data_IF_775385153349
#
_entry.id   IF_775385153349
#
_cell.length_a   1.000
_cell.length_b   1.000
_cell.length_c   1.000
_cell.angle_alpha   90.00
_cell.angle_beta   90.00
_cell.angle_gamma   90.00
#
_symmetry.space_group_name_H-M   'P 1'
#
loop_
_entity.id
_entity.type
_entity.pdbx_description
1 polymer ?
#
# COMPACT_ATOMS: atom_id res chain seq x y z
N UNK A 1 -0.35 0.13 -5.35
CA UNK A 1 0.79 0.66 -6.14
C UNK A 1 0.29 1.35 -6.65
N UNK A 2 -0.75 1.40 -7.66
CA UNK A 2 -0.77 3.02 -8.17
C UNK A 2 -0.18 4.65 -7.01
N UNK A 3 -0.86 4.27 -6.08
CA UNK A 3 -0.88 5.33 -5.16
C UNK A 3 0.72 5.44 -4.91
N UNK A 4 1.59 4.51 -4.64
CA UNK A 4 2.88 4.72 -4.19
C UNK A 4 3.79 5.29 -5.28
N UNK A 5 3.53 4.76 -6.63
CA UNK A 5 4.02 5.36 -7.91
C UNK A 5 3.85 6.74 -8.17
N UNK A 6 2.29 7.20 -7.87
CA UNK A 6 1.95 8.69 -7.75
C UNK A 6 2.26 9.64 -6.86
N UNK A 7 3.28 9.12 -5.82
CA UNK A 7 4.04 9.83 -4.44
C UNK A 7 5.12 10.16 -4.98
N UNK A 8 5.67 9.04 -6.07
CA UNK A 8 7.16 8.90 -6.10
C UNK A 8 7.64 9.66 -7.32
N UNK A 9 6.59 9.39 -8.46
CA UNK A 9 6.86 9.74 -9.70
C UNK A 9 6.29 10.69 -10.29
N UNK A 10 5.07 10.91 -9.43
CA UNK A 10 3.81 12.19 -10.05
C UNK A 10 3.20 11.83 -11.37
N UNK A 11 3.21 12.63 -12.20
CA UNK A 11 2.27 12.20 -13.87
C UNK A 11 3.57 11.86 -14.60
N UNK A 12 4.88 11.55 -14.08
CA UNK A 12 5.73 11.39 -15.19
C UNK A 12 6.21 10.02 -15.42
N UNK A 13 5.10 8.95 -14.60
CA UNK A 13 5.48 7.45 -14.55
C UNK A 13 6.24 6.70 -15.91
N UNK A 14 5.34 7.30 -17.31
CA UNK A 14 5.24 7.04 -18.66
C UNK A 14 6.39 7.46 -19.62
N UNK A 15 7.13 8.78 -18.63
CA UNK A 15 7.77 9.88 -19.24
C UNK A 15 9.38 8.97 -19.59
N UNK A 16 9.62 8.85 -20.61
CA UNK A 16 11.09 8.24 -21.36
C UNK A 16 12.10 9.47 -20.71
N UNK A 17 12.18 10.51 -20.19
CA UNK A 17 12.74 11.15 -20.03
C UNK A 17 13.77 11.21 -19.19
N UNK A 18 15.23 11.37 -19.01
CA UNK A 18 16.33 10.98 -18.12
C UNK A 18 16.69 12.23 -17.12
N UNK A 19 16.48 11.61 -16.40
CA UNK A 19 16.63 12.52 -15.19
C UNK A 19 18.23 11.75 -14.21
N UNK A 20 19.08 13.02 -13.89
CA UNK A 20 20.33 12.23 -12.93
C UNK A 20 19.87 12.85 -11.52
N UNK A 21 19.94 11.60 -10.90
CA UNK A 21 19.28 11.20 -9.42
C UNK A 21 20.50 10.99 -8.55
N UNK A 22 20.63 11.31 -7.57
CA UNK A 22 21.73 10.86 -6.60
C UNK A 22 20.82 9.11 -6.55
N UNK A 23 22.36 8.86 -6.41
CA UNK A 23 22.45 6.92 -6.17
C UNK A 23 22.16 6.39 -4.78
N UNK A 24 22.03 7.62 -4.01
CA UNK A 24 21.51 7.45 -2.62
C UNK A 24 20.03 7.36 -2.75
N UNK A 25 19.80 8.13 -3.03
CA UNK A 25 17.96 8.67 -3.16
C UNK A 25 17.15 7.74 -4.19
N UNK A 26 17.95 7.29 -4.84
CA UNK A 26 17.32 6.12 -5.97
C UNK A 26 17.35 4.91 -4.53
N UNK A 27 18.76 4.45 -3.68
CA UNK A 27 18.25 3.15 -2.84
C UNK A 27 17.66 3.40 -2.08
N UNK A 28 17.03 4.82 -1.17
CA UNK A 28 16.17 4.70 -0.68
C UNK A 28 14.44 4.82 -0.68
N UNK A 29 14.40 5.14 -2.17
CA UNK A 29 13.08 5.03 -2.45
C UNK A 29 12.62 3.41 -3.24
N UNK A 30 13.65 2.67 -3.73
CA UNK A 30 14.08 1.52 -3.43
C UNK A 30 13.39 0.19 -2.19
N UNK A 31 14.57 0.57 -1.39
CA UNK A 31 14.45 0.02 0.18
C UNK A 31 13.22 0.63 0.88
N UNK A 32 12.33 1.75 0.76
CA UNK A 32 10.93 2.00 0.98
C UNK A 32 10.71 1.43 0.24
N UNK A 33 10.23 1.17 -0.98
CA UNK A 33 9.43 0.27 -1.76
C UNK A 33 9.20 -1.08 -1.57
N UNK A 34 10.68 -1.63 -1.46
CA UNK A 34 10.29 -3.02 -0.78
C UNK A 34 9.90 -3.21 0.75
N UNK A 35 9.84 -2.32 1.53
CA UNK A 35 9.42 -2.25 2.75
C UNK A 35 7.64 -1.87 2.52
N UNK A 36 7.35 -0.81 1.31
CA UNK A 36 5.83 -0.90 1.10
C UNK A 36 5.17 -2.34 0.64
N UNK A 37 6.20 -3.40 -0.21
CA UNK A 37 5.76 -4.17 -0.86
C UNK A 37 5.45 -5.11 0.19
N UNK A 38 6.22 -5.35 1.57
CA UNK A 38 6.58 -5.95 2.74
C UNK A 38 5.24 -6.16 3.43
N UNK A 39 4.55 -4.75 3.57
CA UNK A 39 3.36 -3.87 4.41
C UNK A 39 2.12 -4.32 3.42
N UNK A 40 2.12 -4.32 2.55
CA UNK A 40 1.07 -4.84 1.46
C UNK A 40 0.79 -6.09 1.41
N UNK A 41 1.75 -6.99 1.41
CA UNK A 41 1.27 -8.41 1.24
C UNK A 41 0.65 -8.83 2.65
N UNK A 42 1.29 -8.59 3.33
CA UNK A 42 1.17 -8.64 5.24
C UNK A 42 -0.15 -8.55 5.56
N UNK A 43 -0.69 -6.97 4.88
CA UNK A 43 -1.88 -6.58 5.08
C UNK A 43 -3.54 -7.33 4.30
N UNK A 44 -2.72 -7.46 3.29
CA UNK A 44 -3.64 -8.33 2.40
C UNK A 44 -3.76 -10.03 2.89
N UNK A 45 -3.09 -10.38 3.72
CA UNK A 45 -3.14 -11.77 3.80
C UNK A 45 -4.26 -11.86 5.12
N UNK A 46 -4.24 -10.55 6.21
CA UNK A 46 -5.26 -9.99 7.07
C UNK A 46 -6.36 -9.51 6.33
N UNK A 47 -6.45 -9.07 5.37
CA UNK A 47 -7.49 -8.90 4.61
C UNK A 47 -8.34 -9.97 4.11
N UNK A 48 -8.17 -11.06 3.52
CA UNK A 48 -8.13 -12.70 3.23
C UNK A 48 -8.45 -13.01 3.94
N UNK A 49 -8.11 -13.59 5.38
CA UNK A 49 -8.32 -13.90 6.61
C UNK A 49 -10.02 -13.61 7.10
N UNK A 50 -10.12 -12.53 7.40
CA UNK A 50 -10.85 -11.52 8.45
C UNK A 50 -12.21 -11.59 7.12
N UNK A 51 -12.02 -11.85 5.84
CA UNK A 51 -12.82 -11.76 4.76
C UNK A 51 -13.57 -13.00 4.76
N UNK A 52 -12.84 -14.08 4.83
CA UNK A 52 -13.21 -15.52 4.71
C UNK A 52 -13.62 -16.27 6.24
N UNK A 53 -13.63 -15.47 7.55
CA UNK A 53 -14.16 -15.46 8.38
C UNK A 53 -15.01 -14.65 8.80
N UNK A 54 -15.69 -13.86 7.81
CA UNK A 54 -17.01 -12.81 7.63
C UNK A 54 -16.60 -11.78 9.04
N UNK A 55 -15.73 -11.87 9.33
CA UNK A 55 -15.13 -10.54 10.26
C UNK A 55 -15.16 -9.29 9.74
N UNK A 56 -15.06 -9.01 8.98
CA UNK A 56 -14.47 -7.87 8.35
C UNK A 56 -15.93 -6.15 8.57
N UNK A 57 -15.80 -5.35 8.87
CA UNK A 57 -16.57 -4.20 9.59
C UNK A 57 -17.66 -3.60 8.89
N UNK A 58 -17.46 -4.28 7.92
CA UNK A 58 -18.82 -3.86 6.81
C UNK A 58 -19.58 -4.62 5.95
N UNK A 59 -19.31 -5.82 6.75
CA UNK A 59 -20.08 -7.33 6.18
C UNK A 59 -19.13 -7.86 4.76
N UNK A 60 -20.10 -8.82 4.76
CA UNK A 60 -19.36 -9.60 3.55
C UNK A 60 -20.80 -9.12 2.35
N UNK A 61 -20.50 -9.20 0.71
CA UNK A 61 -21.67 -8.51 0.37
C UNK A 61 -22.09 -9.51 -0.31
N UNK A 62 -22.06 -11.15 -0.08
CA UNK A 62 -22.99 -12.43 -0.22
C UNK A 62 -24.25 -12.01 0.83
N UNK A 63 -23.97 -11.29 1.38
CA UNK A 63 -25.36 -10.85 2.68
C UNK A 63 -26.11 -9.79 2.36
N UNK A 64 -25.25 -8.76 1.84
CA UNK A 64 -26.27 -7.92 0.76
C UNK A 64 -27.14 -8.43 -0.35
N UNK A 65 -26.68 -9.65 -1.29
CA UNK A 65 -27.18 -9.69 -2.44
C UNK A 65 -28.14 -11.12 -1.99
N UNK A 66 -28.24 -11.73 -0.60
CA UNK A 66 -28.93 -12.43 -0.26
C UNK A 66 -30.26 -11.73 0.85
N UNK A 67 -30.16 -10.15 0.61
CA UNK A 67 -31.22 -9.67 1.46
C UNK A 67 -31.92 -8.45 0.22
N UNK A 68 -31.39 -9.06 -0.95
CA UNK A 68 -32.28 -8.08 -2.07
C UNK A 68 -33.19 -9.23 -2.51
N UNK A 69 -32.72 -10.69 -2.40
CA UNK A 69 -33.45 -11.81 -3.01
C UNK A 69 -34.62 -12.26 -2.02
N UNK A 70 -34.53 -11.96 -0.68
CA UNK A 70 -35.41 -12.46 0.36
C UNK A 70 -36.54 -11.34 0.38
N UNK A 71 -36.91 -9.99 -0.48
CA UNK A 71 -37.55 -8.80 -0.09
C UNK A 71 -38.88 -8.76 -1.17
N UNK A 72 -38.20 -9.81 -2.06
CA UNK A 72 -39.48 -9.88 -3.38
C UNK A 72 -40.75 -11.08 -2.50
N UNK A 73 -41.24 -10.98 -1.59
CA UNK A 73 -42.69 -11.81 -1.32
C UNK A 73 -43.31 -11.19 0.53
N UNK A 74 -43.68 -10.39 0.39
CA UNK A 74 -45.14 -9.67 0.78
C UNK A 74 -45.44 -8.82 0.31
N UNK A 75 -46.39 -8.26 -0.58
CA UNK A 75 -47.52 -7.47 -0.21
C UNK A 75 -48.03 -7.30 0.88
N UNK A 76 -48.20 -6.17 1.89
CA UNK A 76 -49.75 -5.48 1.76
C UNK A 76 -49.02 -4.48 3.51
N UNK A 77 -49.30 -2.96 2.86
CA UNK A 77 -50.14 -2.22 3.29
C UNK A 77 -49.82 -1.65 4.75
N UNK A 78 -50.37 -0.41 4.82
CA UNK A 78 -50.32 0.47 5.95
C UNK A 78 -48.81 1.07 6.45
N UNK A 79 -48.82 2.81 5.76
CA UNK A 79 -49.22 3.86 6.63
C UNK A 79 -48.51 4.73 7.67
N UNK A 80 -47.77 5.70 7.56
CA UNK A 80 -48.06 6.83 8.67
C UNK A 80 -46.25 6.50 9.53
N UNK A 81 -45.89 7.29 9.51
CA UNK A 81 -45.82 8.46 10.30
C UNK A 81 -44.07 9.38 9.69
N UNK A 82 -44.63 10.37 9.57
CA UNK A 82 -43.46 11.74 8.96
C UNK A 82 -42.55 11.93 10.39
N UNK A 83 -41.35 11.28 10.22
CA UNK A 83 -40.01 12.68 10.98
C UNK A 83 -39.25 13.13 10.35
N UNK A 84 -38.29 14.25 10.02
CA UNK A 84 -37.68 15.15 9.08
C UNK A 84 -36.42 15.11 9.59
N UNK A 85 -35.74 15.18 8.68
CA UNK A 85 -34.35 15.82 7.93
C UNK A 85 -33.22 15.45 8.96
N UNK A 86 -32.29 14.57 8.25
CA UNK A 86 -31.12 14.48 7.98
C UNK A 86 -31.01 14.41 6.36
N UNK A 87 -30.25 15.50 6.35
CA UNK A 87 -29.62 16.32 5.36
C UNK A 87 -28.83 15.08 4.38
N UNK A 88 -29.28 14.54 3.32
CA UNK A 88 -28.43 13.87 2.49
C UNK A 88 -27.58 14.84 2.08
N UNK A 89 -26.19 14.71 2.05
CA UNK A 89 -25.27 15.08 0.90
C UNK A 89 -25.38 14.42 -0.26
N UNK A 90 -26.48 15.09 -1.39
CA UNK A 90 -26.15 14.35 -2.56
C UNK A 90 -25.69 15.77 -2.90
N UNK A 91 -24.27 15.55 -3.54
CA UNK A 91 -23.84 16.18 -4.50
C UNK A 91 -24.65 16.69 -5.52
N UNK A 92 -24.73 18.22 -5.95
CA UNK A 92 -25.41 18.86 -7.04
C UNK A 92 -24.58 18.39 -8.14
N UNK A 93 -25.87 17.78 -9.07
CA UNK A 93 -25.54 17.51 -10.90
C UNK A 93 -24.76 18.58 -11.34
N UNK A 94 -23.60 18.42 -11.45
CA UNK A 94 -22.59 18.80 -13.07
C UNK A 94 -23.03 17.90 -14.29
N UNK A 95 -23.57 18.01 -14.63
CA UNK A 95 -23.73 17.67 -16.52
C UNK A 95 -22.94 18.54 -17.11
N UNK A 96 -21.74 18.21 -17.24
CA UNK A 96 -20.86 18.58 -18.33
C UNK A 96 -19.80 17.90 -18.39
N UNK A 97 -19.56 17.18 -19.49
CA UNK A 97 -18.46 16.30 -20.29
C UNK A 97 -16.90 16.58 -19.27
N UNK A 98 -16.64 15.18 -19.36
CA UNK A 98 -15.24 15.16 -18.87
C UNK A 98 -15.10 13.48 -18.06
N UNK A 99 -14.90 12.72 -19.23
CA UNK A 99 -14.60 11.32 -18.95
C UNK A 99 -12.95 11.54 -17.70
N UNK A 100 -14.10 11.40 -16.44
CA UNK A 100 -13.52 10.94 -15.08
C UNK A 100 -13.79 9.53 -14.73
N UNK A 101 -13.06 8.55 -15.19
CA UNK A 101 -13.40 7.20 -14.65
C UNK A 101 -12.79 7.50 -12.86
N UNK A 102 -14.25 7.27 -12.51
CA UNK A 102 -14.23 7.43 -11.02
C UNK A 102 -13.34 6.33 -10.40
N UNK A 103 -12.22 5.85 -10.02
CA UNK A 103 -11.84 4.47 -9.87
C UNK A 103 -12.29 4.10 -8.72
N UNK A 104 -13.30 3.67 -8.37
CA UNK A 104 -14.00 2.37 -7.18
C UNK A 104 -12.50 2.36 -6.04
N UNK A 105 -12.68 2.91 -4.84
CA UNK A 105 -11.46 2.27 -4.08
C UNK A 105 -11.45 1.25 -3.88
N UNK A 106 -10.19 0.55 -4.08
CA UNK A 106 -10.01 -0.46 -3.43
C UNK A 106 -10.23 -1.22 -2.12
N UNK A 107 -11.29 -2.50 -2.17
CA UNK A 107 -11.65 -2.78 -0.85
C UNK A 107 -10.49 -3.26 0.39
N UNK A 108 -8.93 -3.60 -0.03
CA UNK A 108 -7.86 -3.57 0.54
C UNK A 108 -7.64 -1.97 0.96
N UNK A 109 -7.52 -0.58 0.42
CA UNK A 109 -7.52 0.40 0.31
C UNK A 109 -8.17 0.85 1.34
N UNK A 110 -9.85 0.84 1.34
CA UNK A 110 -10.56 0.86 2.50
C UNK A 110 -10.36 0.85 3.64
N UNK A 111 -9.80 -0.99 3.54
CA UNK A 111 -9.40 -1.80 5.09
C UNK A 111 -8.56 -1.10 5.52
N UNK A 112 -7.52 -1.04 4.91
CA UNK A 112 -5.76 -0.02 5.36
C UNK A 112 -6.59 1.42 5.99
N UNK A 113 -6.61 2.23 5.35
CA UNK A 113 -8.03 3.34 6.10
C UNK A 113 -8.81 3.13 7.10
N UNK A 114 -9.67 2.04 7.34
CA UNK A 114 -9.53 1.64 8.77
C UNK A 114 -9.01 1.79 9.87
N UNK A 115 -7.60 1.22 9.79
CA UNK A 115 -6.34 1.08 10.61
C UNK A 115 -6.63 2.53 11.64
N UNK A 116 -6.24 1.58 12.98
CA UNK A 116 -6.12 2.99 13.77
C UNK A 116 -4.45 3.00 13.86
N UNK A 117 -3.88 4.11 14.50
CA UNK A 117 -2.06 4.54 14.35
C UNK A 117 -1.50 3.47 14.65
N UNK A 118 -2.06 2.66 15.83
CA UNK A 118 -1.12 1.38 16.31
C UNK A 118 -1.24 0.39 15.25
N UNK A 119 -2.28 -0.05 14.99
CA UNK A 119 -2.66 -1.21 13.96
C UNK A 119 -1.52 -0.35 13.15
N UNK A 120 -1.65 0.54 12.00
CA UNK A 120 -1.15 0.90 10.95
C UNK A 120 0.63 1.05 11.51
N UNK A 121 1.08 1.42 11.87
CA UNK A 121 2.49 1.24 13.10
C UNK A 121 2.86 -0.08 13.19
N UNK A 122 1.63 -1.30 13.60
CA UNK A 122 2.58 -2.65 13.68
C UNK A 122 2.35 -3.65 12.38
N UNK A 123 1.96 -3.16 11.44
CA UNK A 123 1.44 -3.34 10.19
C UNK A 123 2.98 -2.68 9.66
N UNK A 124 3.04 -1.97 9.01
CA UNK A 124 4.54 -1.12 8.47
C UNK A 124 5.58 -1.55 9.14
N UNK A 125 5.81 -1.78 10.09
CA UNK A 125 7.20 -2.90 10.72
C UNK A 125 7.58 -3.80 10.13
N UNK A 126 8.93 -3.91 10.21
CA UNK A 126 9.67 -5.35 9.64
C UNK A 126 9.38 -6.51 10.75
N UNK A 127 9.11 -7.53 10.89
CA UNK A 127 8.92 -8.27 12.22
C UNK A 127 10.52 -8.78 12.11
N UNK A 128 11.05 -9.37 11.28
CA UNK A 128 12.47 -10.07 11.77
C UNK A 128 13.50 -9.32 11.01
N UNK A 129 14.34 -9.31 12.29
CA UNK A 129 15.71 -8.44 11.96
C UNK A 129 16.21 -9.31 10.63
N UNK A 130 16.47 -10.57 10.55
CA UNK A 130 16.90 -11.28 8.83
C UNK A 130 16.10 -10.55 7.91
N UNK A 131 15.00 -10.32 7.91
CA UNK A 131 13.98 -9.83 6.50
C UNK A 131 14.86 -8.40 6.38
N UNK A 132 14.60 -7.20 7.23
CA UNK A 132 15.21 -6.40 7.22
C UNK A 132 17.06 -6.14 7.08
N UNK A 133 17.79 -7.35 7.42
CA UNK A 133 19.34 -6.96 7.30
C UNK A 133 19.18 -7.55 5.66
N UNK A 134 18.54 -8.74 4.77
CA UNK A 134 18.10 -8.56 3.43
C UNK A 134 17.88 -7.46 3.03
N UNK A 135 16.95 -7.11 3.39
CA UNK A 135 17.09 -5.54 2.44
C UNK A 135 17.67 -5.06 2.22
N UNK A 136 18.64 -4.41 3.66
CA UNK A 136 19.89 -3.75 3.61
C UNK A 136 20.70 -4.13 2.53
N UNK A 137 21.14 -5.87 2.94
CA UNK A 137 22.00 -6.00 1.77
C UNK A 137 21.80 -5.97 0.75
N UNK A 138 20.65 -6.40 0.25
CA UNK A 138 20.11 -6.35 -1.39
C UNK A 138 20.26 -5.02 -1.94
N UNK A 139 20.14 -4.00 -0.96
CA UNK A 139 20.00 -2.21 -1.81
C UNK A 139 21.47 -1.75 -1.41
N UNK A 140 22.38 -2.21 -0.35
CA UNK A 140 23.78 -2.23 -0.24
C UNK A 140 24.64 -3.09 -1.93
N UNK A 141 24.02 -4.10 -2.38
CA UNK A 141 24.36 -4.69 -3.54
C UNK A 141 24.01 -3.99 -4.50
N UNK A 142 22.49 -3.45 -4.98
CA UNK A 142 22.84 -2.79 -5.98
C UNK A 142 22.72 -1.53 -5.86
N UNK A 143 23.08 -0.60 -4.98
CA UNK A 143 23.07 1.02 -4.88
C UNK A 143 24.94 1.28 -4.40
N UNK A 144 25.45 -0.11 -3.89
CA UNK A 144 26.76 0.38 -3.14
C UNK A 144 26.20 0.88 -1.51
N UNK A 145 27.54 0.83 -0.17
CA UNK A 145 27.03 1.43 1.10
C UNK A 145 26.86 3.00 0.92
N UNK A 146 26.20 3.87 1.12
CA UNK A 146 25.89 4.84 1.42
C UNK A 146 27.12 5.58 2.23
N UNK A 147 27.74 6.10 1.85
CA UNK A 147 29.11 7.25 3.03
C UNK A 147 28.42 8.25 3.10
N UNK A 148 28.05 8.64 3.99
CA UNK A 148 27.07 9.55 5.12
C UNK A 148 28.32 9.91 5.69
N UNK A 149 28.71 11.39 5.33
CA UNK A 149 29.74 12.12 6.01
C UNK A 149 28.27 13.40 6.61
N UNK A 150 29.02 13.23 8.21
CA UNK A 150 27.96 13.89 8.52
C UNK A 150 29.13 15.69 8.73
N UNK A 151 28.57 16.58 8.83
CA UNK A 151 29.52 17.80 8.77
C UNK A 151 29.38 18.21 10.87
N UNK A 152 30.97 19.20 10.57
CA UNK A 152 30.62 19.50 12.24
C UNK A 152 29.35 19.97 12.44
N UNK A 153 28.31 20.80 11.44
CA UNK A 153 27.09 21.60 11.90
C UNK A 153 25.98 20.44 11.49
N UNK A 154 26.11 19.12 11.58
CA UNK A 154 25.11 18.22 12.00
C UNK A 154 24.24 18.34 10.57
N UNK A 155 24.93 18.58 9.41
CA UNK A 155 23.97 18.49 7.80
C UNK A 155 24.40 17.25 7.38
N UNK A 156 24.27 16.24 6.18
CA UNK A 156 24.56 15.67 5.51
C UNK A 156 25.41 16.08 4.27
N UNK A 157 26.90 15.75 4.20
CA UNK A 157 27.12 16.29 3.31
C UNK A 157 27.51 15.10 1.94
N UNK A 158 26.50 15.89 0.99
CA UNK A 158 26.28 14.96 -0.38
C UNK A 158 27.19 15.45 -1.17
N UNK A 159 28.26 15.88 -1.08
CA UNK A 159 29.31 16.20 -1.92
C UNK A 159 30.08 15.11 -2.71
N UNK A 160 30.13 14.29 -2.02
CA UNK A 160 30.77 12.91 -2.57
C UNK A 160 29.09 11.95 -3.03
N UNK A 161 27.86 12.04 -3.18
CA UNK A 161 27.18 11.68 -3.65
C UNK A 161 27.28 10.78 -5.31
N UNK A 162 26.57 9.81 -5.70
CA UNK A 162 26.83 9.20 -6.95
C UNK A 162 25.79 9.91 -7.60
N UNK A 163 25.75 10.19 -8.84
CA UNK A 163 24.52 10.15 -9.92
C UNK A 163 24.17 9.48 -10.87
N UNK A 164 23.30 8.55 -10.48
CA UNK A 164 23.19 8.00 -11.61
C UNK A 164 22.04 8.38 -12.43
N UNK A 165 22.02 8.16 -14.00
CA UNK A 165 20.97 8.48 -15.34
C UNK A 165 20.40 7.29 -15.36
N UNK A 166 18.99 7.89 -14.61
CA UNK A 166 18.01 6.70 -15.33
C UNK A 166 16.39 7.77 -15.64
N UNK A 167 16.07 6.98 -16.51
CA UNK A 167 14.35 7.31 -16.90
C UNK A 167 13.41 6.95 -16.17
N UNK A 168 12.08 8.18 -15.97
CA UNK A 168 11.03 8.17 -15.29
C UNK A 168 10.79 6.47 -15.36
N UNK A 169 10.23 5.63 -16.44
CA UNK A 169 9.92 4.67 -17.21
C UNK A 169 10.80 3.80 -16.10
N UNK A 170 12.29 3.58 -16.21
CA UNK A 170 13.14 2.96 -15.89
C UNK A 170 12.90 2.68 -14.14
N UNK A 171 12.46 4.27 -13.58
CA UNK A 171 12.59 4.11 -12.01
C UNK A 171 11.77 3.52 -11.37
N UNK A 172 10.12 4.00 -12.31
CA UNK A 172 8.86 2.99 -12.50
C UNK A 172 9.12 1.39 -12.33
N UNK A 173 10.04 1.02 -13.61
CA UNK A 173 9.69 -0.28 -13.12
C UNK A 173 11.00 -1.08 -11.77
N UNK A 174 11.97 -0.18 -12.04
CA UNK A 174 12.20 -0.60 -10.53
C UNK A 174 11.69 -0.50 -9.33
N UNK A 175 10.77 0.38 -8.76
CA UNK A 175 10.21 0.82 -8.08
C UNK A 175 8.99 -0.49 -7.88
N UNK A 176 8.41 -1.04 -9.31
CA UNK A 176 7.55 -2.60 -9.32
C UNK A 176 8.21 -3.34 -8.48
N UNK A 177 9.57 -3.95 -8.92
CA UNK A 177 10.68 -4.71 -8.71
C UNK A 177 10.58 -4.70 -7.06
N UNK A 178 10.90 -3.46 -6.98
CA UNK A 178 11.51 -3.88 -5.28
C UNK A 178 9.71 -3.80 -4.47
N UNK A 179 8.67 -3.77 -4.77
CA UNK A 179 7.20 -4.04 -4.25
C UNK A 179 6.73 -5.58 -4.46
N UNK A 180 7.45 -6.30 -5.74
CA UNK A 180 7.34 -7.47 -5.95
C UNK A 180 8.33 -8.45 -4.93
N UNK A 181 9.30 -7.90 -4.83
CA UNK A 181 10.70 -8.62 -3.76
C UNK A 181 9.79 -8.25 -2.30
N UNK A 182 9.74 -6.89 -2.23
CA UNK A 182 8.75 -6.91 -0.34
C UNK A 182 7.54 -8.21 -0.59
N UNK A 183 6.68 -8.21 -1.43
CA UNK A 183 6.23 -9.20 -1.31
C UNK A 183 6.73 -10.47 -1.31
N UNK A 184 7.69 -10.39 -1.86
CA UNK A 184 8.00 -12.32 -1.43
C UNK A 184 8.81 -12.34 -0.47
N UNK A 185 9.73 -11.49 -0.02
CA UNK A 185 10.15 -11.31 1.10
C UNK A 185 9.29 -12.13 2.25
N UNK A 186 7.77 -11.43 2.58
CA UNK A 186 6.74 -11.30 3.25
C UNK A 186 6.06 -12.88 3.54
N UNK A 187 6.04 -13.75 1.99
CA UNK A 187 5.58 -15.03 1.84
C UNK A 187 6.72 -15.79 1.94
N UNK A 188 8.13 -15.52 2.14
CA UNK A 188 9.23 -16.66 2.49
C UNK A 188 8.91 -16.47 4.15
N UNK A 189 8.86 -15.14 4.70
CA UNK A 189 9.18 -15.32 5.97
C UNK A 189 7.78 -15.99 6.52
N UNK A 190 6.83 -15.44 6.37
CA UNK A 190 5.32 -16.29 6.64
C UNK A 190 5.51 -18.22 6.57
N UNK A 191 6.22 -18.36 5.34
CA UNK A 191 6.60 -19.76 5.34
C UNK A 191 7.46 -20.23 6.18
N UNK A 192 8.52 -20.06 6.68
CA UNK A 192 9.50 -20.36 7.41
C UNK A 192 8.54 -20.28 8.78
N UNK A 193 8.42 -19.65 9.11
CA UNK A 193 7.52 -19.21 10.67
C UNK A 193 6.68 -20.27 10.69
N UNK A 194 5.44 -20.47 9.66
CA UNK A 194 4.57 -21.78 9.61
C UNK A 194 5.14 -22.85 10.01
N UNK A 195 6.43 -23.70 8.96
CA UNK A 195 7.09 -24.38 8.84
C UNK A 195 7.79 -24.95 10.51
N UNK A 196 8.70 -24.15 11.15
CA UNK A 196 9.73 -23.49 11.54
C UNK A 196 9.30 -23.26 13.34
N UNK A 197 8.09 -23.78 13.39
CA UNK A 197 7.90 -23.34 15.29
C UNK A 197 8.93 -23.34 15.66
N UNK A 198 10.14 -22.03 16.16
CA UNK A 198 10.98 -21.86 17.10
C UNK A 198 10.01 -22.21 18.11
N UNK A 199 9.61 -23.05 19.38
CA UNK A 199 9.58 -22.79 20.83
C UNK A 199 10.44 -22.51 21.55
N UNK A 200 10.37 -21.06 21.56
CA UNK A 200 11.37 -20.14 22.62
C UNK A 200 11.11 -20.66 24.01
N UNK A 201 11.27 -21.41 24.39
CA UNK A 201 11.47 -21.72 25.86
C UNK A 201 11.82 -20.32 26.78
#
# INVERSE_FOLDING_TARGET
>A
IENHLNLILGQRQADGTVAAISKLRVGQVYAASVMYGYFLKRVDKRFQLEKSMKSLPWGSEDDALNQVMTTDSRLSDQTYSSHPEVESWTSPDLSAGGLGQSVKPSRLRSYVMSFDSDTLQTYATIRSKVAFGIIEKHTEALFGKPEIVITPEGTVDSSKDEYVRISFSGLRRLILEAVTFGSFLWDVESYVDSRYHFVTN
#
